data_IF_876153386894
#
_entry.id   IF_876153386894
#
_cell.length_a   1.000
_cell.length_b   1.000
_cell.length_c   1.000
_cell.angle_alpha   90.00
_cell.angle_beta   90.00
_cell.angle_gamma   90.00
#
_symmetry.space_group_name_H-M   'P 1'
#
loop_
_entity.id
_entity.type
_entity.pdbx_description
1 polymer ?
#
# COMPACT_ATOMS: atom_id res chain seq x y z
N UNK A 1 -9.27 20.24 -5.13
CA UNK A 1 -8.99 19.28 -3.78
C UNK A 1 -9.75 18.21 -3.92
N UNK A 2 -10.06 17.36 -3.90
CA UNK A 2 -11.48 16.31 -3.76
C UNK A 2 -11.15 15.71 -2.70
N UNK A 3 -12.17 16.72 -1.44
CA UNK A 3 -11.97 15.91 -0.58
C UNK A 3 -12.60 14.69 -0.71
N UNK A 4 -13.49 13.84 -1.53
CA UNK A 4 -13.96 12.46 -2.03
C UNK A 4 -13.22 11.50 -2.02
N UNK A 5 -12.32 12.16 -2.59
CA UNK A 5 -10.86 10.78 -3.06
C UNK A 5 -10.03 10.48 -1.53
N UNK A 6 -9.87 12.14 -0.73
CA UNK A 6 -9.16 11.63 0.28
C UNK A 6 -9.86 10.61 1.40
N UNK A 7 -10.85 11.03 1.58
CA UNK A 7 -11.98 9.94 2.63
C UNK A 7 -12.34 8.63 1.76
N UNK A 8 -12.49 8.38 0.47
CA UNK A 8 -12.24 7.27 -0.52
C UNK A 8 -10.97 6.38 0.02
N UNK A 9 -9.61 7.25 0.20
CA UNK A 9 -8.30 6.87 0.36
C UNK A 9 -8.89 6.32 1.64
N UNK A 10 -8.71 7.09 2.70
CA UNK A 10 -8.93 6.58 4.44
C UNK A 10 -9.63 5.90 4.33
N UNK A 11 -11.24 5.31 4.13
CA UNK A 11 -12.14 4.06 3.84
C UNK A 11 -10.99 3.15 4.03
N UNK A 12 -11.06 3.30 2.44
CA UNK A 12 -10.31 1.93 1.94
C UNK A 12 -8.90 1.10 2.89
N UNK A 13 -8.08 2.27 3.22
CA UNK A 13 -7.02 2.33 4.19
C UNK A 13 -7.51 1.67 5.70
N UNK A 14 -8.51 2.33 5.96
CA UNK A 14 -9.03 1.42 7.09
C UNK A 14 -9.80 0.07 6.97
N UNK A 15 -10.47 -0.06 5.81
CA UNK A 15 -10.66 -1.45 5.53
C UNK A 15 -9.93 -2.38 5.63
N UNK A 16 -8.52 -2.12 4.84
CA UNK A 16 -7.55 -2.60 4.89
C UNK A 16 -7.01 -3.07 5.87
N UNK A 17 -6.95 -2.54 6.82
CA UNK A 17 -6.06 -2.61 8.11
C UNK A 17 -7.30 -3.37 9.16
N UNK A 18 -8.30 -3.65 8.84
CA UNK A 18 -8.83 -4.24 9.58
C UNK A 18 -9.02 -5.76 8.84
N UNK A 19 -9.18 -5.60 7.88
CA UNK A 19 -9.43 -6.76 7.62
C UNK A 19 -7.80 -7.67 7.20
N UNK A 20 -6.64 -7.19 6.90
CA UNK A 20 -5.51 -7.33 7.62
C UNK A 20 -5.16 -7.91 8.92
N UNK A 21 -5.98 -7.37 10.37
CA UNK A 21 -5.75 -7.93 11.36
C UNK A 21 -6.74 -9.34 11.71
N UNK A 22 -7.77 -9.09 11.04
CA UNK A 22 -8.29 -10.52 10.75
C UNK A 22 -7.40 -11.51 9.95
N UNK A 23 -6.60 -11.47 9.48
CA UNK A 23 -5.60 -12.72 8.74
C UNK A 23 -4.78 -12.56 9.62
N UNK A 24 -4.02 -11.54 10.36
CA UNK A 24 -2.46 -11.41 11.36
C UNK A 24 -3.12 -11.09 12.91
N UNK A 25 -3.87 -11.42 13.25
CA UNK A 25 -4.26 -11.18 14.78
C UNK A 25 -3.44 -11.11 15.74
N UNK A 26 -1.91 -11.55 15.26
CA UNK A 26 -0.76 -11.27 16.76
C UNK A 26 0.31 -10.61 16.10
N UNK A 27 -0.18 -9.74 14.61
CA UNK A 27 0.97 -8.84 14.35
C UNK A 27 0.62 -7.38 14.49
N UNK A 28 1.55 -7.09 15.91
CA UNK A 28 1.63 -5.82 16.57
C UNK A 28 1.60 -4.55 15.96
N UNK A 29 2.34 -4.58 14.79
CA UNK A 29 2.93 -3.71 13.51
C UNK A 29 0.95 -3.17 12.43
N UNK A 30 0.80 -3.85 12.55
CA UNK A 30 -0.64 -3.95 12.35
C UNK A 30 -2.10 -3.01 13.25
N UNK A 31 -1.78 -3.26 14.57
CA UNK A 31 -2.41 -2.97 15.58
C UNK A 31 -1.91 -1.32 15.56
N UNK A 32 -0.28 -0.91 15.70
CA UNK A 32 0.33 0.12 16.02
C UNK A 32 -0.39 1.07 14.77
N UNK A 33 -0.31 0.44 13.54
CA UNK A 33 -0.86 1.45 12.43
C UNK A 33 -2.17 1.91 12.39
N UNK A 34 -2.95 1.26 12.76
CA UNK A 34 -4.36 1.46 12.59
C UNK A 34 -4.67 1.83 13.60
N UNK A 35 -4.08 2.08 14.97
CA UNK A 35 -4.31 3.06 16.12
C UNK A 35 -3.42 4.43 15.64
N UNK A 36 -2.48 4.94 15.18
CA UNK A 36 -1.91 5.76 14.23
C UNK A 36 -3.12 6.87 13.53
N UNK A 37 -3.53 5.98 12.50
CA UNK A 37 -5.02 5.89 11.73
C UNK A 37 -5.99 6.47 12.07
N UNK A 38 -6.37 5.91 12.96
CA UNK A 38 -7.65 5.94 13.99
C UNK A 38 -7.67 7.43 14.67
N UNK A 39 -6.26 7.57 15.76
CA UNK A 39 -5.90 9.02 16.24
C UNK A 39 -5.43 10.09 15.46
N UNK A 40 -4.61 10.13 14.19
CA UNK A 40 -4.35 11.09 13.45
C UNK A 40 -5.30 11.60 12.14
N UNK A 41 -6.60 10.58 11.66
CA UNK A 41 -7.41 11.00 10.67
C UNK A 41 -8.03 12.42 11.10
N UNK A 42 -8.58 13.08 12.41
CA UNK A 42 -9.57 13.30 13.17
C UNK A 42 -8.71 14.66 13.35
N UNK A 43 -7.14 14.64 13.17
CA UNK A 43 -6.41 15.91 13.60
C UNK A 43 -6.05 16.56 12.60
N UNK A 44 -5.33 15.38 11.57
CA UNK A 44 -4.66 16.02 9.63
C UNK A 44 -5.18 14.80 9.23
N UNK A 45 -5.98 14.54 8.67
CA UNK A 45 -6.57 13.22 7.71
C UNK A 45 -4.96 13.50 6.41
N UNK A 46 -4.84 14.24 5.95
CA UNK A 46 -4.05 15.06 4.91
C UNK A 46 -2.39 14.49 4.99
N UNK A 47 -1.81 14.33 6.07
CA UNK A 47 -0.91 13.96 6.71
C UNK A 47 -0.41 12.18 6.44
N UNK A 48 -1.96 11.52 6.51
CA UNK A 48 -1.74 9.98 6.37
C UNK A 48 -1.66 9.50 4.94
N UNK A 49 -2.46 10.86 3.64
CA UNK A 49 -2.40 10.63 2.56
C UNK A 49 -1.01 10.73 2.44
N UNK A 50 -0.79 11.74 2.65
CA UNK A 50 0.97 12.66 2.35
C UNK A 50 2.08 11.26 2.77
N UNK A 51 1.89 11.03 3.69
CA UNK A 51 2.92 9.64 4.93
C UNK A 51 2.92 8.59 3.78
N UNK A 52 1.36 7.71 3.80
CA UNK A 52 1.45 6.71 2.64
C UNK A 52 2.00 6.54 1.22
N UNK A 53 1.40 7.80 0.50
CA UNK A 53 2.21 8.14 -0.46
C UNK A 53 3.66 8.70 -0.85
N UNK A 54 4.13 9.34 -0.07
CA UNK A 54 5.49 9.25 0.55
C UNK A 54 6.34 7.92 0.63
N UNK A 55 5.76 7.12 1.29
CA UNK A 55 6.96 5.71 1.46
C UNK A 55 6.47 4.90 -0.22
N UNK A 56 5.20 4.31 -0.03
CA UNK A 56 4.41 3.34 -1.25
C UNK A 56 4.25 4.07 -3.01
N UNK A 57 4.28 4.96 -2.75
CA UNK A 57 4.37 5.46 -4.12
C UNK A 57 5.38 5.32 -4.79
N UNK A 58 6.72 5.34 -4.63
CA UNK A 58 7.57 5.33 -5.55
C UNK A 58 7.69 3.29 -6.34
N UNK A 59 6.73 2.31 -6.01
CA UNK A 59 6.56 1.16 -5.83
C UNK A 59 5.61 0.76 -6.97
N UNK A 60 4.89 2.22 -7.33
CA UNK A 60 3.58 1.69 -7.72
C UNK A 60 3.76 1.00 -8.97
N UNK A 61 4.50 0.81 -9.69
CA UNK A 61 4.21 -0.58 -10.66
C UNK A 61 4.97 -1.66 -10.46
N UNK A 62 5.68 -2.09 -9.33
CA UNK A 62 5.59 -3.23 -8.69
C UNK A 62 3.88 -3.52 -8.35
N UNK A 63 3.50 -2.39 -7.42
CA UNK A 63 2.41 -2.99 -7.10
C UNK A 63 1.31 -3.04 -8.15
N UNK A 64 1.50 -2.15 -9.22
CA UNK A 64 0.36 -2.32 -10.04
C UNK A 64 0.24 -4.24 -10.82
N UNK A 65 1.70 -3.96 -10.87
CA UNK A 65 2.27 -5.15 -11.53
C UNK A 65 1.96 -6.95 -10.62
N UNK A 66 1.82 -6.43 -9.96
CA UNK A 66 1.51 -7.56 -8.53
C UNK A 66 2.85 -8.01 -8.43
N UNK A 67 4.35 -7.38 -8.39
CA UNK A 67 5.44 -8.15 -8.44
C UNK A 67 6.12 -9.04 -7.22
N UNK A 68 5.36 -9.99 -6.45
CA UNK A 68 6.00 -10.24 -5.27
C UNK A 68 7.39 -10.99 -5.15
N UNK A 69 8.20 -11.05 -6.02
CA UNK A 69 9.66 -11.14 -5.57
C UNK A 69 9.66 -9.88 -5.89
N UNK A 70 9.29 -8.34 -5.77
CA UNK A 70 9.90 -7.53 -5.07
C UNK A 70 9.58 -6.97 -3.37
N UNK A 71 8.25 -7.38 -3.53
CA UNK A 71 7.63 -7.35 -1.98
C UNK A 71 7.89 -8.43 -0.78
N UNK A 72 8.73 -9.32 -1.70
CA UNK A 72 9.32 -10.53 -0.46
C UNK A 72 11.09 -10.29 -0.47
N UNK A 73 11.51 -9.51 -1.11
CA UNK A 73 12.67 -9.26 -0.84
C UNK A 73 12.87 -8.12 0.27
N UNK A 74 13.23 -8.09 1.13
CA UNK A 74 14.14 -6.94 2.26
C UNK A 74 14.95 -5.74 1.80
N UNK A 75 15.56 -5.93 0.93
CA UNK A 75 17.00 -5.26 0.33
C UNK A 75 16.04 -3.85 -0.56
N UNK A 76 15.08 -4.83 -1.37
CA UNK A 76 14.33 -3.91 -2.03
C UNK A 76 13.85 -2.59 -1.95
N UNK A 77 13.45 -2.10 -0.58
CA UNK A 77 12.68 -1.49 0.02
C UNK A 77 14.04 -0.62 1.16
N UNK A 78 14.89 -1.69 1.64
CA UNK A 78 15.94 -1.26 2.60
C UNK A 78 16.78 -0.26 2.43
N UNK A 79 16.92 -0.44 0.76
CA UNK A 79 18.15 0.27 0.09
C UNK A 79 17.72 0.95 -0.69
N UNK A 80 16.11 1.85 -0.55
CA UNK A 80 15.61 2.68 -1.12
C UNK A 80 16.00 4.23 -0.62
N UNK A 81 16.28 5.19 -0.89
CA UNK A 81 16.93 6.17 -0.40
C UNK A 81 15.80 7.11 0.44
N UNK A 82 14.95 6.76 -0.41
CA UNK A 82 13.46 7.21 0.30
C UNK A 82 12.68 6.81 1.61
N UNK A 83 13.11 5.61 1.53
CA UNK A 83 13.43 4.72 2.77
C UNK A 83 14.36 5.25 3.99
N UNK A 84 15.71 5.23 3.58
CA UNK A 84 16.66 5.28 4.47
C UNK A 84 16.71 7.09 5.12
N UNK A 85 16.36 8.35 4.22
CA UNK A 85 16.25 9.35 4.62
C UNK A 85 15.40 9.77 5.91
N UNK A 86 14.02 8.72 5.49
CA UNK A 86 12.85 8.91 6.77
C UNK A 86 13.24 7.94 7.77
N UNK A 87 13.94 6.63 7.56
CA UNK A 87 13.72 6.30 8.88
C UNK A 87 15.07 7.15 9.63
N UNK A 88 16.16 7.64 9.41
CA UNK A 88 16.80 8.74 9.55
C UNK A 88 16.01 9.74 10.63
N UNK A 89 14.91 10.56 9.86
CA UNK A 89 14.34 11.73 9.97
C UNK A 89 13.46 11.35 11.18
N UNK A 90 12.51 10.28 11.31
CA UNK A 90 11.14 10.30 11.60
C UNK A 90 12.14 9.22 13.30
N UNK A 91 13.12 8.52 13.12
CA UNK A 91 13.12 7.67 14.32
C UNK A 91 12.64 6.23 14.72
N UNK A 92 12.09 5.66 13.18
CA UNK A 92 10.87 4.51 13.34
C UNK A 92 9.55 4.63 13.20
N UNK A 93 9.18 5.54 12.48
CA UNK A 93 7.38 6.16 12.34
C UNK A 93 7.36 4.93 11.19
N UNK A 94 6.68 3.82 11.83
CA UNK A 94 5.75 2.63 11.44
C UNK A 94 4.77 2.57 10.06
N UNK A 95 5.36 3.65 9.20
CA UNK A 95 4.87 3.60 7.49
C UNK A 95 5.61 2.35 6.77
N UNK A 96 7.07 2.54 6.66
CA UNK A 96 7.68 1.11 6.48
C UNK A 96 7.05 0.02 6.59
N UNK A 97 6.91 -0.20 7.54
CA UNK A 97 6.47 -1.84 8.34
C UNK A 97 4.86 -2.04 7.12
N UNK A 98 4.32 -0.78 6.76
CA UNK A 98 2.97 -1.48 6.24
C UNK A 98 3.34 -2.27 5.32
N UNK A 99 4.18 -2.37 4.72
CA UNK A 99 4.64 -3.27 3.03
C UNK A 99 5.43 -4.34 4.07
N UNK A 100 5.95 -4.73 5.06
CA UNK A 100 6.83 -5.95 5.55
C UNK A 100 5.81 -7.16 5.53
N UNK A 101 4.76 -7.15 4.25
CA UNK A 101 4.85 -8.68 4.89
C UNK A 101 5.54 -10.11 4.58
N UNK A 102 6.40 -9.85 3.98
CA UNK A 102 7.97 -11.06 3.89
C UNK A 102 7.23 -12.38 4.82
N UNK A 103 7.42 -11.80 6.21
CA UNK A 103 7.24 -13.12 7.41
C UNK A 103 5.65 -14.10 7.21
N UNK A 104 4.92 -13.32 6.57
CA UNK A 104 3.70 -13.69 6.76
C UNK A 104 2.89 -14.25 5.72
N UNK A 105 3.96 -13.49 4.53
CA UNK A 105 3.15 -13.50 3.19
C UNK A 105 2.69 -15.32 2.66
N UNK A 106 4.04 -15.78 3.26
CA UNK A 106 3.72 -17.35 2.41
C UNK A 106 2.64 -18.30 3.61
N UNK A 107 2.24 -17.61 4.67
CA UNK A 107 1.23 -17.93 5.90
C UNK A 107 -0.45 -18.12 4.54
N UNK A 108 -0.61 -17.30 3.78
CA UNK A 108 -1.66 -16.33 3.31
C UNK A 108 -1.92 -17.18 1.73
N UNK A 109 -3.38 -17.73 1.78
CA UNK A 109 -3.70 -18.64 1.01
C UNK A 109 -4.03 -17.98 -0.25
N UNK A 110 -4.25 -18.68 -1.78
CA UNK A 110 -3.83 -17.19 -2.89
C UNK A 110 -5.19 -16.46 -3.10
N UNK A 111 -6.30 -16.73 -2.72
CA UNK A 111 -7.53 -15.80 -1.84
C UNK A 111 -6.89 -14.60 -1.24
N UNK A 112 -6.14 -14.68 -0.14
CA UNK A 112 -5.84 -13.51 0.59
C UNK A 112 -4.67 -12.67 -0.03
N UNK A 113 -3.84 -13.35 -0.66
CA UNK A 113 -2.41 -12.49 -1.40
C UNK A 113 -3.28 -11.84 -2.37
N UNK A 114 -4.32 -12.43 -3.27
CA UNK A 114 -4.89 -11.58 -4.66
C UNK A 114 -5.95 -10.38 -3.62
N UNK A 115 -6.61 -10.60 -2.63
CA UNK A 115 -7.09 -9.66 -2.18
C UNK A 115 -5.88 -8.37 -1.29
N UNK A 116 -5.09 -8.54 -0.76
CA UNK A 116 -3.97 -7.97 -0.14
C UNK A 116 -3.63 -6.66 -1.55
N UNK A 117 -3.27 -7.69 -2.92
CA UNK A 117 -3.09 -6.58 -4.10
C UNK A 117 -3.78 -6.18 -4.67
N UNK A 118 -5.70 -6.42 -4.25
CA UNK A 118 -6.69 -5.53 -4.86
C UNK A 118 -6.62 -4.25 -4.11
N UNK A 119 -5.95 -4.31 -2.77
CA UNK A 119 -6.24 -3.06 -1.86
C UNK A 119 -4.93 -2.52 -2.10
N UNK A 120 -3.94 -2.43 -2.52
CA UNK A 120 -2.61 -1.95 -2.77
C UNK A 120 -2.78 -1.31 -3.93
N UNK A 121 -3.35 -1.99 -5.25
CA UNK A 121 -3.83 -1.43 -6.09
C UNK A 121 -4.89 -0.08 -6.50
N UNK A 122 -5.84 -0.53 -5.35
CA UNK A 122 -7.15 0.22 -5.10
C UNK A 122 -6.21 1.63 -4.29
N UNK A 123 -5.60 1.36 -2.91
CA UNK A 123 -5.12 2.47 -2.27
C UNK A 123 -3.95 3.43 -3.30
N UNK A 124 -3.23 2.72 -3.54
CA UNK A 124 -2.10 3.93 -4.69
C UNK A 124 -3.12 4.26 -5.88
N UNK A 125 -3.88 3.73 -6.33
CA UNK A 125 -4.71 4.72 -7.24
C UNK A 125 -5.53 6.14 -6.41
N UNK A 126 -6.77 5.70 -5.44
CA UNK A 126 -7.16 6.17 -4.87
C UNK A 126 -6.16 7.81 -4.49
N UNK A 127 -4.94 7.02 -3.56
CA UNK A 127 -3.95 8.31 -3.27
C UNK A 127 -3.42 9.19 -4.27
N UNK A 128 -3.16 8.37 -5.01
CA UNK A 128 -2.29 9.39 -6.63
C UNK A 128 -3.82 9.99 -6.69
N UNK A 129 -4.64 10.31 -6.74
CA UNK A 129 -5.78 11.19 -6.67
C UNK A 129 -6.05 11.94 -5.77
N UNK A 130 -6.12 11.50 -4.86
CA UNK A 130 -6.29 12.46 -3.66
C UNK A 130 -4.84 13.28 -3.55
N UNK A 131 -3.96 12.96 -3.92
CA UNK A 131 -2.42 14.00 -3.92
C UNK A 131 -2.86 14.96 -4.46
N UNK A 132 -1.95 16.11 -3.98
CA UNK A 132 -1.51 17.68 -4.15
C UNK A 132 -0.39 17.00 -5.16
N UNK A 133 0.63 16.17 -5.01
CA UNK A 133 1.44 16.66 -6.07
C UNK A 133 1.78 15.86 -7.12
N UNK A 134 2.65 16.92 -8.02
CA UNK A 134 2.29 16.70 -9.57
C UNK A 134 2.99 15.29 -10.34
N UNK A 135 3.73 14.70 -9.40
CA UNK A 135 4.43 13.90 -9.24
C UNK A 135 2.95 12.18 -9.25
N UNK A 136 2.37 12.61 -8.17
CA UNK A 136 1.61 11.11 -8.19
C UNK A 136 0.74 11.24 -9.49
N UNK A 137 0.53 12.56 -10.48
CA UNK A 137 -0.46 12.04 -11.64
C UNK A 137 0.04 11.64 -12.48
N UNK A 138 1.61 11.17 -12.48
CA UNK A 138 2.25 10.26 -13.53
C UNK A 138 2.02 8.89 -13.53
N UNK A 139 1.53 8.72 -11.75
CA UNK A 139 0.66 6.60 -11.63
C UNK A 139 -0.47 6.59 -12.10
N UNK A 140 -1.28 7.68 -12.58
CA UNK A 140 -2.17 7.50 -12.86
C UNK A 140 -2.21 7.55 -14.56
N UNK A 141 -1.45 8.26 -15.07
CA UNK A 141 -0.98 7.95 -16.69
C UNK A 141 -0.06 6.57 -17.00
N UNK A 142 0.21 5.96 -16.28
CA UNK A 142 1.16 5.18 -15.96
C UNK A 142 0.30 3.97 -16.39
N UNK A 143 -0.98 3.95 -15.30
CA UNK A 143 -1.65 2.90 -15.14
C UNK A 143 -2.71 2.53 -16.36
N UNK A 144 -2.99 3.86 -16.96
CA UNK A 144 -3.97 3.74 -17.99
C UNK A 144 -2.69 3.27 -19.37
N UNK A 145 -1.62 3.60 -19.35
CA UNK A 145 -0.69 3.51 -20.49
C UNK A 145 -0.59 1.66 -20.36
N UNK A 146 0.08 0.76 -19.54
CA UNK A 146 -0.14 -0.45 -19.13
C UNK A 146 -1.02 -1.40 -18.43
N UNK A 147 -2.59 -0.53 -19.03
CA UNK A 147 -3.73 -1.30 -18.74
C UNK A 147 -3.69 -2.81 -19.02
N UNK A 148 -3.09 -3.55 -19.69
CA UNK A 148 -3.28 -4.84 -20.25
C UNK A 148 -2.08 -5.51 -19.31
N UNK A 149 -1.50 -4.96 -19.24
CA UNK A 149 -0.32 -5.27 -18.22
C UNK A 149 -0.94 -5.76 -17.16
N UNK A 150 -1.57 -4.90 -16.36
CA UNK A 150 -2.24 -4.76 -15.03
C UNK A 150 -3.21 -6.21 -15.22
N UNK A 151 -4.08 -5.73 -15.85
CA UNK A 151 -5.15 -6.98 -16.16
C UNK A 151 -4.56 -8.18 -16.22
N UNK A 152 -3.63 -8.56 -16.83
CA UNK A 152 -3.11 -9.47 -17.18
C UNK A 152 -2.52 -10.50 -15.83
N UNK A 153 -2.06 -9.53 -14.99
CA UNK A 153 -1.01 -9.88 -13.78
C UNK A 153 -2.29 -9.85 -12.80
N UNK A 154 -3.52 -9.40 -12.71
CA UNK A 154 -4.71 -9.47 -11.89
C UNK A 154 -4.97 -10.87 -12.00
N UNK A 155 -5.35 -11.69 -13.43
CA UNK A 155 -5.85 -12.49 -13.62
C UNK A 155 -5.05 -13.89 -13.61
N UNK A 156 -3.36 -13.41 -13.55
CA UNK A 156 -2.41 -14.81 -13.04
C UNK A 156 -2.67 -14.88 -11.32
N UNK A 157 -2.85 -13.78 -10.41
CA UNK A 157 -2.99 -13.93 -9.33
C UNK A 157 -4.68 -14.47 -9.05
N UNK A 158 -5.56 -14.25 -9.30
CA UNK A 158 -6.77 -14.75 -9.45
C UNK A 158 -6.73 -16.45 -9.83
N UNK A 159 -6.12 -16.36 -11.04
CA UNK A 159 -6.55 -18.13 -10.98
C UNK A 159 -5.47 -19.01 -10.00
N UNK A 160 -4.79 -18.46 -9.22
CA UNK A 160 -3.37 -18.87 -8.10
C UNK A 160 -4.52 -18.84 -6.86
N UNK A 161 -5.73 -18.26 -7.10
CA UNK A 161 -6.70 -17.81 -6.07
C UNK A 161 -7.55 -19.07 -6.23
N UNK A 162 -7.88 -19.40 -7.09
CA UNK A 162 -8.71 -19.93 -7.15
C UNK A 162 -8.30 -21.94 -7.73
N UNK A 163 -7.31 -22.17 -7.10
CA UNK A 163 -6.47 -23.05 -6.64
C UNK A 163 -6.08 -23.61 -5.66
#
# INVERSE_FOLDING_TARGET
MNVVFLNSFLNQLEEFLDDLRVLLPTWDDVLAIRKTIELGRPINPRAILDGYMHYISPYYQHIFLRNEEFLLNPENIAKDKNFQDVDEATYQDNYSKMFELKDVWNQFNGHNRHTIWEYFCSLMFTGARASNHPEHKLIITWFHENEQKIRQAAQRTAKEASQ
#
